data_IF_408145341054
#
_entry.id   IF_408145341054
#
_cell.length_a   1.000
_cell.length_b   1.000
_cell.length_c   1.000
_cell.angle_alpha   90.00
_cell.angle_beta   90.00
_cell.angle_gamma   90.00
#
_symmetry.space_group_name_H-M   'P 1'
#
loop_
_entity.id
_entity.type
_entity.pdbx_description
1 polymer ?
#
# COMPACT_ATOMS: atom_id res chain seq x y z
N UNK A 1 -15.19 30.03 -7.19
CA UNK A 1 -14.75 28.93 -7.63
C UNK A 1 -15.78 27.87 -6.67
N UNK A 2 -17.02 27.43 -6.78
CA UNK A 2 -17.47 27.03 -5.70
C UNK A 2 -16.66 25.57 -5.15
N UNK A 3 -16.38 25.84 -4.04
CA UNK A 3 -15.61 24.75 -2.95
C UNK A 3 -16.45 23.33 -3.14
N UNK A 4 -16.27 22.63 -3.78
CA UNK A 4 -17.24 21.20 -3.89
C UNK A 4 -16.54 20.87 -2.61
N UNK A 5 -17.82 20.50 -1.66
CA UNK A 5 -17.39 19.62 -0.67
C UNK A 5 -17.04 18.16 -0.59
N UNK A 6 -15.83 17.77 -0.66
CA UNK A 6 -15.48 16.81 -0.91
C UNK A 6 -15.89 15.45 0.07
N UNK A 7 -16.06 15.89 1.14
CA UNK A 7 -16.65 14.71 2.15
C UNK A 7 -18.38 14.54 1.58
N UNK A 8 -19.23 15.80 1.49
CA UNK A 8 -20.67 15.65 0.74
C UNK A 8 -20.60 14.61 -0.78
N UNK A 9 -19.91 15.08 -1.06
CA UNK A 9 -19.80 14.22 -2.81
C UNK A 9 -19.22 12.94 -3.05
N UNK A 10 -17.87 12.72 -2.05
CA UNK A 10 -17.31 11.36 -2.44
C UNK A 10 -17.27 10.16 -1.32
N UNK A 11 -17.86 10.63 -0.02
CA UNK A 11 -17.73 9.88 0.93
C UNK A 11 -19.04 8.48 0.80
N UNK A 12 -18.66 7.42 0.85
CA UNK A 12 -19.16 6.44 0.80
C UNK A 12 -19.23 5.35 2.18
N UNK A 13 -20.49 5.51 2.83
CA UNK A 13 -20.96 4.17 3.84
C UNK A 13 -20.46 2.97 3.74
N UNK A 14 -19.67 2.66 3.97
CA UNK A 14 -19.19 1.24 3.84
C UNK A 14 -19.67 -0.11 4.82
N UNK A 15 -20.79 0.50 5.84
CA UNK A 15 -20.89 -0.79 6.93
C UNK A 15 -21.90 -1.45 6.14
N UNK A 16 -22.24 -2.69 6.62
CA UNK A 16 -22.47 -3.56 5.91
C UNK A 16 -22.38 -4.19 4.57
N UNK A 17 -20.95 -3.94 3.99
CA UNK A 17 -20.37 -4.02 2.74
C UNK A 17 -19.25 -5.08 3.33
N UNK A 18 -18.72 -5.95 2.20
CA UNK A 18 -17.43 -6.98 2.71
C UNK A 18 -16.24 -6.06 2.58
N UNK A 19 -16.16 -4.64 3.25
CA UNK A 19 -14.73 -4.28 3.71
C UNK A 19 -14.69 -4.97 4.99
N UNK A 20 -13.26 -5.45 5.00
CA UNK A 20 -12.21 -5.62 5.91
C UNK A 20 -12.48 -4.31 7.14
N UNK A 21 -12.46 -3.13 6.91
CA UNK A 21 -12.48 -2.10 7.79
C UNK A 21 -13.59 -1.72 8.43
N UNK A 22 -14.69 -2.07 7.98
CA UNK A 22 -16.18 -1.98 8.39
C UNK A 22 -16.81 -3.19 8.51
N UNK A 23 -16.53 -4.21 8.34
CA UNK A 23 -17.05 -5.51 8.27
C UNK A 23 -15.90 -6.46 9.58
N UNK A 24 -14.77 -6.19 9.34
CA UNK A 24 -13.54 -7.17 9.84
C UNK A 24 -13.59 -6.95 11.63
N UNK A 25 -14.73 -5.95 12.25
CA UNK A 25 -14.31 -5.71 13.59
C UNK A 25 -14.24 -6.80 14.63
N UNK A 26 -15.26 -7.66 14.23
CA UNK A 26 -15.58 -8.25 14.93
C UNK A 26 -14.81 -9.92 15.03
N UNK A 27 -13.64 -10.05 14.34
CA UNK A 27 -12.44 -10.69 13.94
C UNK A 27 -11.73 -10.37 14.62
N UNK A 28 -11.23 -9.07 15.07
CA UNK A 28 -10.30 -8.65 15.88
C UNK A 28 -10.75 -8.28 17.62
N UNK A 29 -11.82 -7.75 17.75
CA UNK A 29 -12.14 -6.73 18.30
C UNK A 29 -13.66 -7.55 19.27
N UNK A 30 -13.69 -7.67 20.12
CA UNK A 30 -15.05 -8.02 21.23
C UNK A 30 -16.10 -7.39 20.69
N UNK A 31 -15.82 -6.31 20.20
CA UNK A 31 -17.11 -5.13 20.00
C UNK A 31 -16.92 -4.33 18.67
N UNK A 32 -18.31 -4.13 18.25
CA UNK A 32 -18.62 -3.53 16.84
C UNK A 32 -18.92 -2.12 16.98
N UNK A 33 -19.20 -1.50 17.64
CA UNK A 33 -19.46 0.44 18.22
C UNK A 33 -18.15 0.83 17.83
N UNK A 34 -17.15 0.23 17.14
CA UNK A 34 -16.01 0.95 17.73
C UNK A 34 -15.75 1.81 15.92
N UNK A 35 -15.37 3.02 16.34
CA UNK A 35 -14.77 3.92 15.16
C UNK A 35 -13.29 3.07 14.29
N UNK A 36 -13.79 2.09 13.25
CA UNK A 36 -12.19 1.68 12.61
C UNK A 36 -11.19 2.44 12.21
N UNK A 37 -10.17 2.37 12.64
CA UNK A 37 -8.78 3.36 12.43
C UNK A 37 -8.03 2.27 12.24
N UNK A 38 -8.08 0.59 12.29
CA UNK A 38 -6.82 -0.31 11.96
C UNK A 38 -6.41 -0.38 10.88
N UNK A 39 -7.21 -0.02 9.58
CA UNK A 39 -7.09 -0.40 8.36
C UNK A 39 -6.90 1.03 7.60
N UNK A 40 -6.12 1.47 6.78
CA UNK A 40 -5.87 2.60 6.35
C UNK A 40 -6.63 2.93 4.80
N UNK A 41 -7.38 1.78 4.62
CA UNK A 41 -8.53 2.32 3.45
C UNK A 41 -9.06 3.33 3.40
N UNK A 42 -9.53 4.59 2.51
CA UNK A 42 -10.30 5.55 2.46
C UNK A 42 -11.79 4.85 2.35
N UNK A 43 -12.79 5.96 2.98
CA UNK A 43 -13.92 5.87 2.41
C UNK A 43 -14.56 6.62 1.55
N UNK A 44 -13.67 7.10 0.63
CA UNK A 44 -13.89 7.85 -0.60
C UNK A 44 -14.38 7.15 -2.13
N UNK A 45 -15.27 7.48 -2.77
CA UNK A 45 -15.48 7.01 -4.19
C UNK A 45 -13.92 7.20 -4.88
N UNK A 46 -13.77 6.33 -5.59
CA UNK A 46 -12.45 6.42 -6.96
C UNK A 46 -12.71 7.59 -7.63
N UNK A 47 -11.86 8.70 -7.79
CA UNK A 47 -11.86 9.57 -8.63
C UNK A 47 -12.48 9.04 -10.31
N UNK A 48 -13.66 9.90 -10.88
CA UNK A 48 -13.93 9.75 -11.70
C UNK A 48 -13.32 9.23 -12.89
N UNK A 49 -12.14 10.43 -13.16
CA UNK A 49 -11.57 9.82 -14.03
C UNK A 49 -10.17 8.37 -14.04
N UNK A 50 -9.87 8.13 -12.91
CA UNK A 50 -9.59 6.88 -12.66
C UNK A 50 -10.63 5.52 -13.40
N UNK A 51 -11.53 6.11 -12.93
CA UNK A 51 -13.26 4.80 -13.08
C UNK A 51 -13.01 4.71 -14.70
N UNK A 52 -13.12 5.60 -15.54
CA UNK A 52 -13.08 6.00 -16.76
C UNK A 52 -11.90 5.20 -17.54
N UNK A 53 -10.51 5.35 -16.86
CA UNK A 53 -9.50 4.62 -17.58
C UNK A 53 -9.74 3.36 -17.30
N UNK A 54 -9.92 2.97 -16.19
CA UNK A 54 -10.18 1.14 -16.03
C UNK A 54 -11.37 0.60 -16.79
N UNK A 55 -12.66 1.58 -17.17
CA UNK A 55 -13.81 0.65 -17.59
C UNK A 55 -13.20 0.66 -18.95
N UNK A 56 -12.70 1.69 -19.74
CA UNK A 56 -11.99 2.19 -20.68
C UNK A 56 -11.30 0.73 -21.10
N UNK A 57 -10.38 0.66 -20.10
CA UNK A 57 -9.51 -0.38 -20.80
C UNK A 57 -9.99 -2.23 -20.46
N UNK A 58 -10.79 -2.41 -19.43
CA UNK A 58 -11.06 -3.78 -19.59
C UNK A 58 -12.18 -3.69 -21.02
N UNK A 59 -12.95 -2.68 -21.68
CA UNK A 59 -13.69 -2.66 -22.89
C UNK A 59 -12.96 -2.99 -23.85
N UNK A 60 -11.55 -2.18 -24.06
CA UNK A 60 -10.81 -2.37 -25.24
C UNK A 60 -9.20 -3.07 -25.39
N UNK A 61 -9.50 -3.78 -24.13
CA UNK A 61 -7.92 -4.43 -23.77
C UNK A 61 -8.26 -5.64 -23.37
N UNK A 62 -7.27 -6.60 -24.01
CA UNK A 62 -8.09 -8.24 -22.96
C UNK A 62 -7.44 -8.24 -21.98
N UNK A 63 -7.44 -8.58 -20.93
CA UNK A 63 -6.59 -8.80 -19.63
C UNK A 63 -6.02 -10.17 -19.52
N UNK A 64 -4.52 -9.50 -20.35
CA UNK A 64 -3.61 -10.44 -20.11
C UNK A 64 -2.47 -10.17 -19.50
N UNK A 65 -1.57 -11.21 -20.03
CA UNK A 65 0.12 -10.63 -19.30
C UNK A 65 0.67 -9.16 -20.01
N UNK A 66 0.86 -7.86 -19.45
CA UNK A 66 1.22 -7.21 -19.64
C UNK A 66 2.59 -6.42 -19.32
N UNK A 67 3.43 -6.29 -20.51
CA UNK A 67 4.80 -5.48 -20.04
C UNK A 67 4.37 -4.45 -19.26
N UNK A 68 5.48 -3.71 -18.23
CA UNK A 68 5.58 -2.60 -17.52
C UNK A 68 6.01 -1.58 -18.76
N UNK A 69 5.31 -0.62 -19.35
CA UNK A 69 5.95 0.03 -20.11
C UNK A 69 6.15 1.55 -19.58
N UNK A 70 6.73 2.12 -20.83
CA UNK A 70 7.78 3.58 -20.26
C UNK A 70 6.85 4.78 -19.71
N UNK A 71 5.44 4.58 -20.16
CA UNK A 71 4.32 5.88 -19.65
C UNK A 71 4.03 5.51 -18.14
N UNK A 72 4.16 4.00 -17.65
CA UNK A 72 3.83 3.95 -16.41
C UNK A 72 5.14 4.74 -15.65
N UNK A 73 6.41 4.27 -16.10
CA UNK A 73 7.39 4.52 -15.26
C UNK A 73 8.02 5.86 -15.66
N UNK A 74 7.49 6.49 -16.21
CA UNK A 74 7.43 8.42 -16.66
C UNK A 74 6.36 8.46 -15.63
N UNK A 75 5.45 8.06 -15.23
CA UNK A 75 4.53 8.69 -14.63
C UNK A 75 4.72 8.62 -12.66
N UNK A 76 6.10 7.47 -12.62
CA UNK A 76 6.23 6.75 -11.44
C UNK A 76 7.33 8.38 -11.23
N UNK A 77 8.36 8.45 -12.09
CA UNK A 77 9.50 9.43 -11.97
C UNK A 77 8.72 10.45 -11.79
N UNK A 78 8.09 11.37 -12.58
CA UNK A 78 7.33 12.65 -12.65
C UNK A 78 6.50 12.92 -11.17
N UNK A 79 5.86 11.33 -10.89
CA UNK A 79 5.28 11.67 -9.41
C UNK A 79 6.30 12.31 -8.63
N UNK A 80 7.35 11.34 -8.23
CA UNK A 80 8.10 11.50 -7.42
C UNK A 80 9.29 13.07 -7.83
N UNK A 81 9.30 13.56 -8.81
CA UNK A 81 9.91 14.95 -9.10
C UNK A 81 9.09 15.76 -8.81
N UNK A 82 7.74 16.03 -8.91
CA UNK A 82 7.05 17.11 -8.95
C UNK A 82 6.59 17.20 -7.24
N UNK A 83 5.92 15.88 -6.01
CA UNK A 83 6.16 15.72 -4.90
C UNK A 83 6.64 15.75 -4.19
N UNK A 84 8.60 15.43 -4.38
CA UNK A 84 9.36 14.95 -3.27
C UNK A 84 9.91 15.78 -3.68
N UNK A 85 10.34 16.78 -5.29
CA UNK A 85 11.31 17.16 -5.63
C UNK A 85 12.95 16.23 -5.83
N UNK A 86 12.32 14.68 -6.05
CA UNK A 86 13.07 13.28 -6.35
C UNK A 86 13.46 12.71 -7.55
N UNK A 87 14.95 13.27 -8.27
CA UNK A 87 15.24 12.63 -9.12
C UNK A 87 15.27 11.15 -9.18
N UNK A 88 14.79 10.89 -10.08
CA UNK A 88 14.89 9.13 -10.46
C UNK A 88 15.15 8.71 -11.56
N UNK A 89 16.01 7.60 -11.97
CA UNK A 89 16.51 7.13 -13.08
C UNK A 89 15.47 6.07 -13.20
N UNK A 90 15.29 5.79 -14.60
CA UNK A 90 14.23 4.56 -14.68
C UNK A 90 14.75 3.38 -14.53
N UNK A 91 15.99 3.09 -14.53
CA UNK A 91 16.68 1.61 -14.60
C UNK A 91 16.60 1.47 -12.64
N UNK A 92 16.36 2.00 -12.19
CA UNK A 92 16.30 2.27 -10.48
C UNK A 92 14.84 1.79 -9.89
N UNK A 93 14.07 1.83 -11.06
CA UNK A 93 13.03 1.27 -10.72
C UNK A 93 12.21 -0.38 -10.76
N UNK A 94 11.89 -0.92 -9.68
CA UNK A 94 11.35 -2.37 -9.89
C UNK A 94 9.92 -2.11 -9.22
N UNK A 95 9.10 -2.69 -10.12
CA UNK A 95 7.82 -3.12 -9.20
C UNK A 95 7.79 -4.19 -8.23
N UNK A 96 6.70 -4.30 -7.73
CA UNK A 96 6.54 -5.73 -6.50
C UNK A 96 5.02 -5.71 -6.15
N UNK A 97 4.64 -6.63 -5.90
CA UNK A 97 3.12 -6.75 -6.04
C UNK A 97 2.44 -5.96 -5.06
N UNK A 98 3.21 -5.80 -4.00
CA UNK A 98 3.27 -4.70 -2.76
C UNK A 98 4.16 -4.56 -2.20
N UNK A 99 3.68 -3.82 -1.02
CA UNK A 99 5.06 -3.24 -0.23
C UNK A 99 5.79 -4.20 0.77
N UNK A 100 4.99 -5.41 1.33
CA UNK A 100 5.54 -6.13 2.22
C UNK A 100 6.14 -7.03 1.47
N UNK A 101 5.69 -7.76 -0.31
CA UNK A 101 6.87 -8.03 -1.12
C UNK A 101 8.25 -7.75 -1.05
N UNK A 102 8.32 -6.28 -1.65
CA UNK A 102 9.08 -5.15 -1.70
C UNK A 102 10.05 -5.26 -0.36
N UNK A 103 9.72 -6.02 0.79
CA UNK A 103 10.27 -5.41 2.08
C UNK A 103 11.11 -6.89 1.75
N UNK A 104 10.39 -7.81 1.81
CA UNK A 104 10.89 -9.07 2.06
C UNK A 104 11.93 -9.60 0.82
N UNK A 105 11.46 -8.94 -0.14
CA UNK A 105 13.00 -8.99 -1.83
C UNK A 105 13.93 -8.29 -1.28
N UNK A 106 13.87 -7.32 -0.79
CA UNK A 106 15.03 -6.64 -0.11
C UNK A 106 15.69 -7.06 0.86
N UNK A 107 15.10 -7.78 2.28
CA UNK A 107 15.62 -8.52 3.20
C UNK A 107 16.50 -9.84 2.30
N UNK A 108 15.56 -10.58 1.50
CA UNK A 108 16.12 -11.72 0.95
C UNK A 108 17.46 -11.55 0.10
N UNK A 109 17.60 -9.96 -0.21
CA UNK A 109 18.63 -9.43 -1.11
C UNK A 109 20.23 -9.11 -0.47
N UNK A 110 19.74 -8.41 0.64
CA UNK A 110 20.66 -7.79 1.37
C UNK A 110 21.15 -7.70 2.62
N UNK A 111 20.09 -9.21 3.26
CA UNK A 111 20.53 -9.97 4.63
C UNK A 111 21.02 -11.29 4.63
N UNK A 112 21.74 -11.61 5.19
CA UNK A 112 22.13 -12.68 5.71
C UNK A 112 21.27 -13.62 6.98
N UNK A 113 21.24 -14.85 7.38
CA UNK A 113 20.87 -15.31 8.29
C UNK A 113 21.52 -14.84 9.48
N UNK A 114 21.41 -14.43 10.69
CA UNK A 114 21.56 -13.37 11.75
C UNK A 114 22.14 -12.05 11.61
N UNK A 115 22.15 -11.87 10.27
CA UNK A 115 21.76 -10.45 10.62
C UNK A 115 20.64 -9.65 11.44
N UNK A 116 20.79 -8.92 11.57
CA UNK A 116 19.69 -7.30 12.53
C UNK A 116 19.01 -6.61 11.05
N UNK A 117 17.77 -6.34 11.94
CA UNK A 117 17.02 -5.25 11.00
C UNK A 117 16.46 -4.56 12.40
N UNK A 118 17.20 -3.23 11.54
CA UNK A 118 16.34 -1.78 12.77
C UNK A 118 14.81 -1.57 11.89
N UNK A 119 14.06 -1.51 12.76
CA UNK A 119 12.95 -0.95 12.81
C UNK A 119 12.28 0.21 13.41
N UNK A 120 11.21 0.96 12.89
CA UNK A 120 11.65 2.70 13.49
C UNK A 120 9.86 2.00 14.02
N UNK A 121 9.83 2.50 15.53
CA UNK A 121 8.36 2.11 16.08
C UNK A 121 7.94 3.23 16.34
N UNK A 122 6.23 3.47 16.19
CA UNK A 122 5.52 2.78 16.32
C UNK A 122 5.33 2.61 14.72
N UNK A 123 5.17 0.63 14.10
CA UNK A 123 4.87 0.74 12.71
C UNK A 123 4.11 -0.12 12.52
N UNK A 124 3.69 -0.04 10.88
CA UNK A 124 2.52 -0.96 10.75
C UNK A 124 2.91 -2.75 11.52
N UNK A 125 2.23 -3.52 11.82
CA UNK A 125 2.44 -4.78 12.45
C UNK A 125 2.61 -5.76 11.64
N UNK A 126 2.70 -5.62 10.62
CA UNK A 126 2.78 -6.40 9.45
C UNK A 126 4.78 -6.57 9.19
N UNK A 127 4.85 -5.32 9.19
CA UNK A 127 6.04 -5.36 9.07
C UNK A 127 7.11 -6.36 9.68
N UNK A 128 6.88 -6.02 11.44
CA UNK A 128 7.66 -6.81 12.60
C UNK A 128 7.02 -8.45 12.40
N UNK A 129 6.22 -8.79 12.22
CA UNK A 129 5.53 -9.65 11.83
C UNK A 129 6.69 -10.85 10.58
N UNK A 130 6.31 -9.85 9.47
CA UNK A 130 7.27 -10.35 8.56
C UNK A 130 9.32 -10.58 8.60
N UNK A 131 9.12 -9.50 9.20
CA UNK A 131 10.84 -9.77 10.02
C UNK A 131 11.53 -10.69 10.61
N UNK A 132 10.57 -11.41 11.14
CA UNK A 132 10.60 -12.44 12.04
C UNK A 132 10.14 -13.46 11.69
N UNK A 133 9.38 -13.38 10.24
CA UNK A 133 9.21 -14.73 9.57
C UNK A 133 10.14 -15.31 8.75
N UNK A 134 10.85 -14.38 7.95
CA UNK A 134 12.15 -15.26 7.15
C UNK A 134 13.59 -15.55 7.38
N UNK A 135 14.03 -15.23 8.48
CA UNK A 135 14.49 -16.28 9.10
C UNK A 135 14.49 -17.57 9.82
N UNK A 136 15.14 -18.52 9.72
CA UNK A 136 15.02 -19.54 10.41
C UNK A 136 15.73 -19.31 12.03
N UNK A 137 14.67 -18.53 13.00
CA UNK A 137 15.20 -18.36 14.28
C UNK A 137 16.05 -17.00 14.91
N UNK A 138 16.54 -16.42 14.32
CA UNK A 138 17.48 -15.20 14.52
C UNK A 138 18.05 -14.12 14.56
N UNK A 139 16.98 -14.03 13.50
CA UNK A 139 16.82 -12.22 12.80
C UNK A 139 16.47 -11.39 14.21
N UNK A 140 17.38 -10.46 14.79
CA UNK A 140 17.04 -9.65 16.01
C UNK A 140 16.20 -8.51 15.30
N UNK A 141 15.46 -8.10 15.47
CA UNK A 141 14.93 -7.21 15.07
C UNK A 141 14.61 -6.11 16.09
N UNK A 142 15.32 -5.16 16.11
CA UNK A 142 16.05 -3.90 17.32
C UNK A 142 14.72 -2.87 16.96
N UNK A 143 13.49 -2.74 17.45
CA UNK A 143 13.26 -1.33 17.67
C UNK A 143 13.65 -0.07 18.24
N UNK A 144 13.41 0.96 17.56
CA UNK A 144 14.01 2.24 17.65
C UNK A 144 12.64 3.06 17.90
N UNK A 145 12.26 3.26 19.23
CA UNK A 145 11.28 4.21 20.00
C UNK A 145 11.64 5.60 19.44
N UNK A 146 11.43 5.93 18.51
CA UNK A 146 11.12 8.03 18.64
C UNK A 146 10.58 8.64 19.96
#
# INVERSE_FOLDING_TARGET
MNTIDFTETYYIDRRGSHSRKWGGEHLKFSRTDLLPLWVADMDFMTPPCLQEAIANYVKTTPLGYTMTNLNYLDAVINWYKCRHNCNLEQDWLTSAPNVITGIMWCIGAFTKTNDAIAVLTPVYGAFDARANMHTDASLQCHYIAL
#
